data_IF_886808752662
#
_entry.id   IF_886808752662
#
_cell.length_a   1.000
_cell.length_b   1.000
_cell.length_c   1.000
_cell.angle_alpha   90.00
_cell.angle_beta   90.00
_cell.angle_gamma   90.00
#
_symmetry.space_group_name_H-M   'P 1'
#
loop_
_entity.id
_entity.type
_entity.pdbx_description
1 polymer ?
#
# COMPACT_ATOMS: atom_id res chain seq x y z
N UNK A 1 22.08 1.57 9.05
CA UNK A 1 21.73 0.29 8.50
C UNK A 1 22.82 0.26 7.71
N UNK A 2 23.56 -0.81 7.40
CA UNK A 2 24.50 -1.44 6.67
C UNK A 2 24.43 -2.58 5.34
N UNK A 3 24.04 -1.76 4.22
CA UNK A 3 23.89 -2.45 2.70
C UNK A 3 25.15 -2.50 2.20
N UNK A 4 25.28 -4.33 1.64
CA UNK A 4 25.87 -4.57 0.84
C UNK A 4 25.46 -4.55 -0.90
N UNK A 5 26.44 -4.32 -1.55
CA UNK A 5 25.88 -4.54 -3.56
C UNK A 5 26.70 -5.67 -3.82
N UNK A 6 25.74 -6.23 -4.53
CA UNK A 6 25.85 -7.58 -5.52
C UNK A 6 25.63 -6.90 -6.93
N UNK A 7 26.95 -7.15 -7.22
CA UNK A 7 26.73 -6.34 -9.25
C UNK A 7 27.22 -4.55 -8.95
N UNK A 8 28.50 -4.37 -9.57
CA UNK A 8 28.96 -2.99 -9.52
C UNK A 8 28.90 -2.42 -10.79
N UNK A 9 28.54 -3.06 -11.73
CA UNK A 9 28.03 -2.12 -12.94
C UNK A 9 27.82 -0.65 -13.07
N UNK A 10 27.25 0.03 -14.05
CA UNK A 10 26.98 1.77 -14.50
C UNK A 10 25.99 2.08 -13.83
N UNK A 11 24.96 1.10 -13.41
CA UNK A 11 23.31 1.53 -12.43
C UNK A 11 24.06 1.78 -11.44
N UNK A 12 24.95 1.00 -10.61
CA UNK A 12 25.70 0.62 -9.41
C UNK A 12 26.25 2.46 -9.20
N UNK A 13 27.21 2.93 -10.02
CA UNK A 13 28.40 3.67 -10.20
C UNK A 13 27.63 4.93 -10.49
N UNK A 14 25.96 5.14 -11.27
CA UNK A 14 25.57 6.45 -11.84
C UNK A 14 24.61 7.04 -10.67
N UNK A 15 23.69 5.85 -10.26
CA UNK A 15 22.08 5.73 -9.57
C UNK A 15 22.22 5.49 -7.91
N UNK A 16 22.71 4.20 -7.57
CA UNK A 16 22.97 3.69 -6.94
C UNK A 16 23.55 4.07 -5.69
N UNK A 17 25.23 4.01 -5.86
CA UNK A 17 25.88 4.07 -4.88
C UNK A 17 25.70 6.20 -4.15
N UNK A 18 25.96 7.15 -5.58
CA UNK A 18 25.23 8.77 -5.03
C UNK A 18 24.12 8.83 -4.11
N UNK A 19 22.60 8.22 -4.58
CA UNK A 19 21.94 8.21 -4.01
C UNK A 19 22.24 7.40 -2.26
N UNK A 20 22.82 6.10 -2.22
CA UNK A 20 22.93 5.68 -1.41
C UNK A 20 23.67 6.73 -0.25
N UNK A 21 24.38 7.30 -0.53
CA UNK A 21 25.46 8.21 -0.12
C UNK A 21 24.81 9.27 0.59
N UNK A 22 23.92 9.83 -0.49
CA UNK A 22 22.63 10.66 -0.09
C UNK A 22 22.08 10.15 1.31
N UNK A 23 21.64 9.27 0.79
CA UNK A 23 20.75 8.47 1.96
C UNK A 23 21.31 8.36 3.52
N UNK A 24 22.40 8.79 3.38
CA UNK A 24 23.70 8.24 4.78
C UNK A 24 23.57 6.90 5.44
N UNK A 25 23.13 6.00 4.09
CA UNK A 25 23.33 4.59 4.03
C UNK A 25 24.73 4.29 3.97
N UNK A 26 25.39 3.35 5.01
CA UNK A 26 26.84 2.24 5.39
C UNK A 26 26.80 1.44 4.08
N UNK A 27 27.41 1.63 3.36
CA UNK A 27 28.39 0.50 2.23
C UNK A 27 28.94 -0.31 2.83
N UNK A 28 28.61 -1.49 3.09
CA UNK A 28 29.80 -2.48 4.47
C UNK A 28 30.47 -3.10 3.51
N UNK A 29 29.95 -3.98 2.00
CA UNK A 29 30.47 -4.75 1.60
C UNK A 29 30.24 -4.40 -0.16
N UNK A 30 31.02 -4.73 -0.72
CA UNK A 30 30.94 -4.58 -2.28
C UNK A 30 31.20 -6.20 -3.40
N UNK A 31 30.34 -6.46 -4.41
CA UNK A 31 30.68 -8.05 -4.66
C UNK A 31 30.58 -7.98 -6.55
N UNK A 32 31.70 -8.54 -7.05
CA UNK A 32 31.33 -8.34 -8.36
C UNK A 32 32.38 -9.80 -9.17
N UNK A 33 31.73 -10.18 -9.98
CA UNK A 33 32.95 -11.42 -10.84
C UNK A 33 34.08 -10.19 -11.47
N UNK A 34 34.02 -9.55 -11.57
CA UNK A 34 34.54 -8.68 -12.60
C UNK A 34 34.93 -7.79 -11.78
N UNK A 35 36.63 -7.64 -11.18
CA UNK A 35 37.41 -7.03 -10.46
C UNK A 35 37.18 -5.57 -10.87
N UNK A 36 37.66 -5.09 -11.97
CA UNK A 36 36.88 -3.72 -12.93
C UNK A 36 35.72 -2.72 -12.47
N UNK A 37 35.01 -3.92 -12.28
CA UNK A 37 33.78 -3.00 -11.70
C UNK A 37 33.98 -2.39 -10.32
N UNK A 38 34.52 -3.18 -9.26
CA UNK A 38 34.47 -3.27 -7.94
C UNK A 38 35.73 -1.99 -7.58
N UNK A 39 36.68 -1.60 -8.64
CA UNK A 39 37.45 -0.50 -8.28
C UNK A 39 36.99 0.49 -8.62
N UNK A 40 35.97 0.60 -9.70
CA UNK A 40 35.18 1.92 -9.58
C UNK A 40 34.12 2.21 -8.96
N UNK A 41 33.29 1.02 -8.55
CA UNK A 41 32.62 1.54 -7.39
C UNK A 41 33.22 1.78 -6.15
N UNK A 42 34.62 1.69 -5.76
CA UNK A 42 35.09 1.46 -4.38
C UNK A 42 35.63 3.27 -4.50
N UNK A 43 36.12 3.78 -5.77
CA UNK A 43 36.50 5.34 -6.07
C UNK A 43 34.97 6.29 -5.53
N UNK A 44 33.69 5.89 -5.36
CA UNK A 44 32.73 6.61 -5.04
C UNK A 44 32.22 6.28 -3.50
N UNK A 45 33.26 5.47 -2.78
CA UNK A 45 33.05 5.27 -1.52
C UNK A 45 34.40 5.89 -0.58
N UNK A 46 33.88 6.86 0.04
CA UNK A 46 34.67 7.50 0.81
C UNK A 46 36.21 7.34 1.99
N UNK A 47 35.84 5.56 2.28
CA UNK A 47 36.49 4.45 2.99
C UNK A 47 36.12 3.14 2.50
N UNK A 48 37.42 2.61 3.29
CA UNK A 48 37.93 1.14 3.55
C UNK A 48 36.54 0.49 3.19
N UNK A 49 36.39 -0.40 2.52
CA UNK A 49 35.19 -1.65 2.68
C UNK A 49 35.72 -2.87 1.83
N UNK A 50 35.45 -4.30 2.35
CA UNK A 50 36.15 -5.51 2.13
C UNK A 50 35.25 -5.80 0.47
N UNK A 51 36.03 -6.35 0.02
CA UNK A 51 35.33 -6.78 -1.46
C UNK A 51 35.15 -8.33 -1.89
N UNK A 52 34.30 -8.58 -2.60
CA UNK A 52 34.50 -10.52 -2.90
C UNK A 52 34.52 -10.54 -4.36
N UNK A 53 34.76 -11.62 -5.32
CA UNK A 53 34.11 -12.23 -6.27
C UNK A 53 32.83 -13.17 -5.96
N UNK A 54 32.65 -13.76 -4.84
CA UNK A 54 31.65 -14.34 -4.27
C UNK A 54 30.73 -13.98 -3.52
N UNK A 55 29.25 -13.46 -3.98
CA UNK A 55 28.53 -13.06 -3.35
C UNK A 55 28.54 -14.25 -1.97
N UNK A 56 28.58 -15.60 -1.90
CA UNK A 56 28.21 -16.10 -0.49
C UNK A 56 29.25 -16.30 0.33
N UNK A 57 30.79 -15.89 0.45
CA UNK A 57 31.61 -15.78 0.87
C UNK A 57 31.60 -13.92 1.79
N UNK A 58 31.09 -13.12 0.46
CA UNK A 58 30.64 -11.90 0.98
C UNK A 58 29.23 -11.96 2.18
N UNK A 59 28.62 -12.46 1.95
CA UNK A 59 26.77 -12.89 2.78
C UNK A 59 27.59 -13.72 4.42
N UNK A 60 28.38 -14.75 4.10
CA UNK A 60 28.81 -15.20 5.45
C UNK A 60 29.80 -14.47 5.98
N UNK A 61 30.75 -13.26 5.64
CA UNK A 61 31.73 -12.23 6.04
C UNK A 61 31.52 -11.00 6.88
N UNK A 62 30.29 -10.77 6.17
CA UNK A 62 30.31 -9.09 6.36
C UNK A 62 28.77 -8.86 7.02
N UNK A 63 28.61 -8.93 8.03
CA UNK A 63 27.08 -8.40 8.80
C UNK A 63 26.64 -7.54 8.09
N UNK A 64 25.29 -7.65 7.55
CA UNK A 64 24.78 -6.59 6.84
C UNK A 64 23.33 -6.38 7.05
N UNK A 65 22.53 -5.47 6.71
CA UNK A 65 21.17 -5.63 7.46
C UNK A 65 20.63 -5.80 5.81
N UNK A 66 20.83 -5.58 4.78
CA UNK A 66 19.92 -5.95 3.59
C UNK A 66 20.99 -5.97 2.61
N UNK A 67 20.90 -6.32 1.26
CA UNK A 67 21.86 -6.74 0.28
C UNK A 67 20.70 -5.96 -1.11
N UNK A 68 21.88 -5.22 -1.99
CA UNK A 68 21.30 -4.64 -3.50
C UNK A 68 22.17 -5.09 -4.66
N UNK A 69 21.21 -6.47 -4.77
CA UNK A 69 21.26 -6.66 -5.92
C UNK A 69 21.22 -6.36 -7.54
N UNK A 70 22.31 -5.99 -8.38
CA UNK A 70 22.24 -5.00 -9.21
C UNK A 70 22.34 -5.66 -10.92
N UNK A 71 22.52 -6.65 -10.67
CA UNK A 71 23.13 -7.86 -12.07
C UNK A 71 22.22 -7.38 -13.58
N UNK A 72 22.52 -7.44 -14.33
CA UNK A 72 21.81 -7.67 -15.79
C UNK A 72 20.70 -8.56 -15.83
N UNK A 73 19.71 -8.07 -16.21
CA UNK A 73 18.63 -9.12 -16.28
C UNK A 73 18.92 -10.14 -17.89
N UNK A 74 19.47 -9.72 -18.29
CA UNK A 74 19.62 -10.83 -19.85
C UNK A 74 20.26 -12.43 -19.38
N UNK A 75 21.09 -12.35 -18.35
CA UNK A 75 21.66 -13.63 -17.99
C UNK A 75 20.65 -14.72 -17.60
N UNK A 76 19.34 -14.37 -17.41
CA UNK A 76 18.59 -15.44 -16.89
C UNK A 76 17.72 -16.00 -18.32
N UNK A 77 18.01 -15.75 -19.37
CA UNK A 77 17.37 -16.28 -20.53
C UNK A 77 17.74 -17.00 -21.41
N UNK A 78 17.92 -18.55 -21.05
CA UNK A 78 18.76 -19.64 -21.71
C UNK A 78 18.34 -19.54 -23.35
N UNK A 79 16.81 -19.65 -23.45
CA UNK A 79 16.35 -20.24 -24.77
C UNK A 79 17.26 -19.31 -25.77
N UNK A 80 17.66 -19.80 -26.71
CA UNK A 80 18.69 -19.37 -27.82
C UNK A 80 17.85 -18.42 -28.60
N UNK A 81 16.45 -19.07 -29.14
CA UNK A 81 15.03 -18.01 -29.98
C UNK A 81 14.85 -16.94 -28.92
N UNK A 82 14.88 -16.54 -27.82
CA UNK A 82 14.43 -15.50 -27.01
C UNK A 82 15.24 -14.42 -26.61
N UNK A 83 16.50 -14.98 -26.67
CA UNK A 83 17.78 -14.05 -26.18
C UNK A 83 17.85 -12.73 -26.99
N UNK A 84 17.12 -12.51 -28.22
CA UNK A 84 17.15 -11.10 -28.72
C UNK A 84 16.17 -10.50 -27.68
N UNK A 85 15.06 -10.89 -27.24
CA UNK A 85 14.04 -10.26 -26.12
C UNK A 85 14.17 -10.17 -24.88
N UNK A 86 15.76 -10.70 -24.70
CA UNK A 86 16.14 -10.65 -23.08
C UNK A 86 16.32 -9.34 -22.18
N UNK A 87 16.55 -8.25 -22.84
CA UNK A 87 16.61 -7.15 -22.70
C UNK A 87 15.21 -6.09 -22.53
N UNK A 88 14.38 -6.35 -23.59
CA UNK A 88 13.19 -6.12 -23.44
C UNK A 88 11.65 -6.33 -23.00
N UNK A 89 11.98 -7.85 -23.11
CA UNK A 89 11.01 -9.10 -23.10
C UNK A 89 9.01 -8.23 -23.45
N UNK A 90 8.26 -8.82 -22.74
CA UNK A 90 7.03 -8.25 -23.00
C UNK A 90 6.79 -7.73 -21.25
N UNK A 91 7.87 -7.88 -20.16
CA UNK A 91 7.66 -8.06 -19.00
C UNK A 91 8.34 -6.24 -18.57
N UNK A 92 7.88 -6.02 -17.48
CA UNK A 92 8.34 -4.69 -16.42
C UNK A 92 9.39 -5.17 -15.55
N UNK A 93 10.40 -4.41 -15.42
CA UNK A 93 11.05 -4.54 -13.94
C UNK A 93 10.23 -4.01 -12.98
N UNK A 94 9.62 -4.76 -12.15
CA UNK A 94 8.61 -4.78 -11.06
C UNK A 94 8.95 -5.42 -9.95
N UNK A 95 10.55 -5.22 -9.52
CA UNK A 95 11.26 -5.86 -8.89
C UNK A 95 11.05 -4.64 -7.10
N UNK A 96 10.51 -5.32 -5.88
CA UNK A 96 10.69 -3.82 -4.78
C UNK A 96 12.22 -3.69 -5.04
N UNK A 97 12.70 -2.74 -4.39
CA UNK A 97 13.70 -1.76 -3.85
C UNK A 97 14.29 -2.37 -2.56
N UNK A 98 15.40 -3.16 -2.21
CA UNK A 98 15.80 -3.14 -0.97
C UNK A 98 15.30 -2.32 0.39
N UNK A 99 15.92 -1.13 0.06
CA UNK A 99 15.22 -0.13 0.73
C UNK A 99 13.84 -0.23 1.57
N UNK A 100 12.03 -1.00 0.40
CA UNK A 100 11.30 -0.73 0.40
C UNK A 100 10.93 -2.07 1.23
N UNK A 101 11.68 -3.49 1.04
CA UNK A 101 11.64 -4.48 2.07
C UNK A 101 12.46 -4.21 3.50
N UNK A 102 13.40 -3.67 3.83
CA UNK A 102 13.55 -3.37 4.91
C UNK A 102 12.73 -2.39 5.53
N UNK A 103 12.24 -1.61 5.13
CA UNK A 103 11.40 -1.03 5.75
C UNK A 103 9.71 -1.48 5.91
N UNK A 104 9.25 -2.42 5.33
CA UNK A 104 8.22 -3.66 5.58
C UNK A 104 9.01 -4.23 6.55
N UNK A 105 10.05 -4.78 6.53
CA UNK A 105 10.17 -6.04 7.13
C UNK A 105 9.96 -6.24 8.95
N UNK A 106 10.64 -4.59 9.60
CA UNK A 106 10.01 -4.86 10.90
C UNK A 106 8.71 -4.40 11.42
N UNK A 107 7.83 -4.03 10.46
CA UNK A 107 6.73 -4.39 10.54
C UNK A 107 5.57 -5.29 10.42
N UNK A 108 6.17 -6.61 9.44
CA UNK A 108 5.68 -8.03 9.18
C UNK A 108 6.08 -8.48 11.08
N UNK A 109 7.06 -8.76 11.85
CA UNK A 109 7.12 -9.14 13.31
C UNK A 109 6.00 -8.17 13.83
N UNK A 110 5.17 -7.11 13.81
CA UNK A 110 3.99 -6.60 14.41
C UNK A 110 2.71 -7.01 13.82
N UNK A 111 2.43 -7.52 12.53
CA UNK A 111 1.81 -7.50 11.62
C UNK A 111 0.34 -8.44 12.31
N UNK A 112 0.63 -9.65 12.88
CA UNK A 112 -0.08 -10.35 13.82
C UNK A 112 -1.07 -9.28 15.05
N UNK A 113 0.07 -8.57 15.66
CA UNK A 113 -0.48 -7.90 16.45
C UNK A 113 -1.58 -6.52 15.90
N UNK A 114 -0.95 -5.98 15.00
CA UNK A 114 -1.79 -4.81 14.40
C UNK A 114 -3.18 -5.40 13.79
N UNK A 115 -3.20 -6.97 13.38
CA UNK A 115 -4.35 -7.35 12.41
C UNK A 115 -5.63 -7.84 14.25
N UNK A 116 -4.98 -8.28 15.14
CA UNK A 116 -5.80 -8.08 16.08
C UNK A 116 -6.20 -6.92 16.80
N UNK A 117 -5.40 -5.90 17.13
CA UNK A 117 -5.93 -4.86 17.71
C UNK A 117 -6.72 -3.59 16.73
N UNK A 118 -6.74 -4.27 15.48
CA UNK A 118 -8.03 -3.56 14.40
C UNK A 118 -9.28 -4.23 14.44
N UNK A 119 -9.03 -5.93 14.37
CA UNK A 119 -10.23 -6.59 15.01
C UNK A 119 -11.11 -6.26 16.13
N UNK A 120 -10.39 -6.05 17.40
CA UNK A 120 -10.50 -5.65 18.20
C UNK A 120 -11.50 -4.24 18.38
N UNK A 121 -10.89 -2.98 17.50
CA UNK A 121 -11.38 -1.60 17.12
C UNK A 121 -12.37 -1.87 16.63
N UNK A 122 -12.78 -2.80 15.65
CA UNK A 122 -13.78 -2.84 15.01
C UNK A 122 -14.81 -3.96 15.52
N UNK A 123 -14.68 -4.36 16.47
CA UNK A 123 -15.91 -5.35 17.19
C UNK A 123 -16.28 -3.87 17.90
N UNK A 124 -15.74 -3.01 18.94
CA UNK A 124 -16.34 -1.63 19.85
C UNK A 124 -16.76 -0.76 19.37
N UNK A 125 -16.24 -0.66 17.85
CA UNK A 125 -17.31 0.55 17.10
C UNK A 125 -18.11 0.11 16.27
N UNK A 126 -18.50 -1.33 16.16
CA UNK A 126 -19.24 -1.80 15.86
C UNK A 126 -20.53 -1.99 16.62
N UNK A 127 -20.09 -2.40 17.83
CA UNK A 127 -21.12 -2.49 19.04
C UNK A 127 -21.51 -1.23 19.38
N UNK A 128 -21.18 -0.21 18.82
CA UNK A 128 -21.44 1.08 19.86
C UNK A 128 -22.02 1.98 18.30
N UNK A 129 -21.65 1.78 16.84
CA UNK A 129 -22.51 2.56 16.37
C UNK A 129 -23.61 2.05 15.53
N UNK A 130 -23.80 0.73 15.85
CA UNK A 130 -25.36 0.43 15.71
C UNK A 130 -26.66 -0.18 16.97
N UNK A 131 -25.62 0.70 17.58
CA UNK A 131 -26.94 1.57 18.46
C UNK A 131 -27.77 2.58 18.25
N UNK A 132 -26.91 3.20 17.31
CA UNK A 132 -27.56 4.78 16.56
C UNK A 132 -28.39 4.37 15.68
N UNK A 133 -29.98 5.01 16.31
CA UNK A 133 -30.44 5.30 14.88
C UNK A 133 -30.26 5.98 13.57
N UNK A 134 -30.02 5.05 12.52
CA UNK A 134 -29.68 5.06 11.30
C UNK A 134 -28.63 4.88 10.52
N UNK A 135 -27.66 4.48 11.57
CA UNK A 135 -26.39 3.60 11.15
C UNK A 135 -26.25 2.44 11.58
N UNK A 136 -25.52 2.02 10.65
CA UNK A 136 -25.09 0.26 10.61
C UNK A 136 -24.02 -0.11 9.77
N UNK A 137 -23.49 -1.06 10.82
CA UNK A 137 -22.44 -1.71 9.97
C UNK A 137 -22.27 -2.85 8.72
N UNK A 138 -21.95 -2.85 7.62
CA UNK A 138 -22.54 -3.82 7.20
C UNK A 138 -22.06 -5.28 7.60
N UNK A 139 -23.03 -6.00 6.51
CA UNK A 139 -22.97 -7.56 6.94
C UNK A 139 -21.33 -8.35 6.75
N UNK A 140 -20.68 -8.67 7.83
CA UNK A 140 -19.62 -9.51 7.82
C UNK A 140 -19.85 -11.09 7.90
N UNK A 141 -19.39 -12.13 6.75
CA UNK A 141 -19.96 -13.27 6.50
C UNK A 141 -19.34 -13.92 8.17
N UNK A 142 -20.05 -15.09 8.44
CA UNK A 142 -19.71 -16.04 9.64
C UNK A 142 -18.28 -16.30 9.60
N UNK A 143 -17.84 -16.73 8.56
CA UNK A 143 -16.64 -17.65 8.41
C UNK A 143 -15.64 -16.89 8.16
N UNK A 144 -15.59 -14.99 8.12
CA UNK A 144 -15.02 -14.34 7.70
C UNK A 144 -13.97 -13.59 9.44
N UNK A 145 -12.28 -13.45 8.60
CA UNK A 145 -11.61 -13.10 9.75
C UNK A 145 -11.28 -11.99 9.17
N UNK A 146 -11.96 -10.75 9.41
CA UNK A 146 -11.45 -9.49 8.51
C UNK A 146 -10.20 -9.35 9.00
N UNK A 147 -9.28 -8.71 7.66
CA UNK A 147 -8.07 -7.80 8.08
C UNK A 147 -8.86 -6.28 7.64
N UNK A 148 -9.21 -5.29 8.55
CA UNK A 148 -9.66 -3.90 8.63
C UNK A 148 -9.02 -3.17 7.93
N UNK A 149 -9.12 -2.77 6.78
CA UNK A 149 -8.42 -1.59 5.99
C UNK A 149 -9.57 -0.10 6.22
N UNK A 150 -10.89 0.06 6.37
CA UNK A 150 -11.53 0.66 6.88
C UNK A 150 -12.87 -0.09 7.01
N UNK A 151 -13.45 0.96 8.39
CA UNK A 151 -14.91 0.10 8.79
C UNK A 151 -16.26 0.81 7.77
N UNK A 152 -16.56 0.50 6.42
CA UNK A 152 -17.89 1.29 5.89
C UNK A 152 -18.83 1.02 6.96
N UNK A 153 -19.86 2.19 7.41
CA UNK A 153 -20.56 2.46 7.89
C UNK A 153 -21.81 2.70 7.00
N UNK A 154 -23.25 1.82 7.05
CA UNK A 154 -24.70 2.50 6.05
C UNK A 154 -24.99 3.56 7.04
N UNK A 155 -25.43 4.68 6.14
CA UNK A 155 -26.49 5.84 6.70
C UNK A 155 -27.64 5.62 5.63
N UNK A 156 -28.75 6.17 6.48
CA UNK A 156 -30.17 5.73 6.93
C UNK A 156 -30.37 7.00 6.64
N UNK A 157 -30.73 8.27 5.29
CA UNK A 157 -31.35 9.05 4.92
C UNK A 157 -32.73 9.56 5.33
N UNK A 158 -33.41 8.43 5.77
CA UNK A 158 -34.33 8.86 6.27
C UNK A 158 -34.49 9.17 7.80
N UNK A 159 -33.98 8.79 8.41
CA UNK A 159 -33.58 9.03 10.14
C UNK A 159 -33.03 10.51 10.16
N UNK A 160 -32.25 11.40 9.68
CA UNK A 160 -31.61 12.44 9.20
C UNK A 160 -32.18 13.93 8.71
N UNK A 161 -32.07 14.49 8.77
CA UNK A 161 -32.91 15.97 8.43
C UNK A 161 -31.29 16.45 6.90
N UNK A 162 -30.09 15.99 7.03
CA UNK A 162 -29.06 16.14 5.87
C UNK A 162 -28.49 14.76 5.28
N UNK A 163 -28.30 15.37 4.36
CA UNK A 163 -27.48 14.13 3.25
C UNK A 163 -26.52 13.89 3.72
N UNK A 164 -25.83 12.30 3.38
CA UNK A 164 -25.08 11.67 3.47
C UNK A 164 -23.54 12.65 3.38
N UNK A 165 -23.34 13.82 2.99
CA UNK A 165 -22.70 14.53 2.39
C UNK A 165 -22.27 15.60 3.41
N UNK A 166 -23.59 15.97 3.72
CA UNK A 166 -23.38 16.99 4.61
C UNK A 166 -23.52 16.44 6.52
N UNK A 167 -23.60 14.97 6.52
CA UNK A 167 -23.76 14.71 7.67
C UNK A 167 -22.08 14.34 7.91
N UNK A 168 -21.10 13.87 6.81
CA UNK A 168 -19.99 13.38 6.84
C UNK A 168 -19.56 15.07 7.07
N UNK A 169 -19.54 16.14 6.51
CA UNK A 169 -18.79 17.50 6.73
C UNK A 169 -19.53 17.69 8.07
N UNK A 170 -20.35 17.68 8.82
CA UNK A 170 -20.82 17.63 9.60
C UNK A 170 -19.62 16.98 11.04
N UNK A 171 -19.39 15.60 10.84
CA UNK A 171 -18.59 14.79 11.67
C UNK A 171 -17.29 15.05 11.53
N UNK A 172 -16.38 15.53 10.21
CA UNK A 172 -15.16 16.24 10.34
C UNK A 172 -14.51 17.54 10.84
N UNK A 173 -15.87 18.72 10.42
CA UNK A 173 -16.02 20.05 11.16
C UNK A 173 -15.82 19.93 12.50
N UNK A 174 -16.35 18.58 13.24
CA UNK A 174 -16.43 18.49 14.42
C UNK A 174 -15.52 17.31 15.21
N UNK A 175 -14.67 17.22 14.59
CA UNK A 175 -13.29 16.75 14.97
C UNK A 175 -12.89 15.40 14.09
N UNK A 176 -13.65 14.35 13.34
CA UNK A 176 -13.48 13.18 12.99
C UNK A 176 -13.12 13.40 11.64
N UNK A 177 -11.87 14.24 11.29
CA UNK A 177 -11.42 14.09 10.14
C UNK A 177 -11.22 12.99 9.08
N UNK A 178 -11.30 11.29 9.96
CA UNK A 178 -11.28 10.38 8.73
C UNK A 178 -12.41 9.87 8.22
N UNK A 179 -13.48 10.87 9.24
CA UNK A 179 -14.94 10.13 7.81
C UNK A 179 -14.63 10.77 6.66
N UNK A 180 -14.87 9.65 5.71
CA UNK A 180 -15.08 9.65 4.29
C UNK A 180 -15.95 9.23 3.44
N UNK A 181 -16.03 10.04 2.78
CA UNK A 181 -16.95 8.38 1.39
C UNK A 181 -16.20 8.58 0.59
N UNK A 182 -15.58 7.43 0.19
CA UNK A 182 -14.77 6.63 -0.49
C UNK A 182 -15.17 6.83 -1.93
N UNK A 183 -14.49 7.85 -2.57
CA UNK A 183 -14.27 7.47 -4.03
C UNK A 183 -14.12 6.42 -4.76
N UNK A 184 -13.12 5.77 -4.04
CA UNK A 184 -12.50 3.97 -4.88
C UNK A 184 -13.20 3.30 -4.74
N UNK A 185 -14.37 3.34 -3.71
CA UNK A 185 -15.68 2.02 -3.81
C UNK A 185 -16.82 2.63 -4.57
N UNK A 186 -16.65 3.85 -5.22
CA UNK A 186 -17.69 3.82 -6.56
C UNK A 186 -17.61 2.99 -7.61
N UNK A 187 -18.71 2.78 -8.33
CA UNK A 187 -18.80 1.62 -9.52
C UNK A 187 -17.31 2.14 -10.38
N UNK A 188 -16.66 1.42 -10.90
CA UNK A 188 -15.76 1.26 -11.40
C UNK A 188 -16.16 1.85 -13.59
N UNK A 189 -17.54 1.38 -13.46
CA UNK A 189 -17.83 2.20 -15.17
C UNK A 189 -17.77 3.36 -14.88
N UNK A 190 -18.00 4.50 -13.69
CA UNK A 190 -17.95 5.43 -13.86
C UNK A 190 -17.08 6.53 -14.37
N UNK A 191 -15.55 5.72 -14.28
CA UNK A 191 -14.45 6.04 -15.02
C UNK A 191 -14.04 5.69 -16.14
N UNK A 192 -13.34 6.71 -16.84
CA UNK A 192 -12.96 7.27 -17.83
C UNK A 192 -12.30 6.11 -18.55
N UNK A 193 -11.13 5.52 -18.08
CA UNK A 193 -10.49 4.34 -18.19
C UNK A 193 -11.41 3.13 -18.57
N UNK A 194 -12.74 2.68 -17.61
CA UNK A 194 -13.16 1.92 -18.02
C UNK A 194 -14.71 2.08 -18.70
N UNK A 195 -14.79 3.00 -19.17
CA UNK A 195 -15.80 3.45 -19.93
C UNK A 195 -15.10 4.06 -21.47
N UNK A 196 -14.41 4.45 -21.62
CA UNK A 196 -13.24 4.65 -22.83
C UNK A 196 -11.49 4.14 -22.99
N UNK A 197 -11.88 2.29 -22.88
CA UNK A 197 -10.26 1.98 -22.28
C UNK A 197 -9.22 2.04 -23.88
N UNK A 198 -10.22 2.30 -24.79
CA UNK A 198 -9.26 2.56 -26.41
C UNK A 198 -8.67 3.57 -26.56
N UNK A 199 -8.82 4.77 -25.48
CA UNK A 199 -8.02 5.95 -25.58
C UNK A 199 -6.71 5.93 -25.14
N UNK A 200 -6.72 4.51 -24.09
CA UNK A 200 -5.10 4.11 -23.26
C UNK A 200 -4.74 3.21 -24.12
N UNK A 201 -4.94 2.05 -24.59
CA UNK A 201 -4.62 1.01 -25.03
C UNK A 201 -4.91 0.59 -26.47
N UNK A 202 -4.49 -0.01 -27.43
CA UNK A 202 -5.03 -0.29 -28.38
C UNK A 202 -5.63 -1.69 -28.62
N UNK A 203 -5.81 -2.74 -27.66
CA UNK A 203 -6.02 -4.04 -27.75
C UNK A 203 -7.85 -4.23 -27.48
N UNK A 204 -8.74 -3.32 -27.75
CA UNK A 204 -9.80 -3.26 -27.03
C UNK A 204 -10.86 -3.80 -28.55
N UNK A 205 -11.18 -4.72 -28.72
CA UNK A 205 -11.37 -4.81 -30.18
C UNK A 205 -13.18 -4.83 -29.94
N UNK A 206 -13.49 -5.11 -29.02
CA UNK A 206 -14.91 -4.71 -28.84
C UNK A 206 -15.49 -3.62 -27.82
N UNK A 207 -16.75 -3.03 -28.09
CA UNK A 207 -16.48 -2.08 -27.47
C UNK A 207 -18.16 -2.58 -26.38
N UNK A 208 -17.38 -3.33 -25.26
CA UNK A 208 -19.06 -3.71 -24.01
C UNK A 208 -19.34 -2.51 -23.55
N UNK A 209 -20.81 -2.39 -23.75
CA UNK A 209 -21.90 -1.26 -23.21
C UNK A 209 -22.02 -1.58 -21.69
N UNK A 210 -21.52 -1.04 -20.65
CA UNK A 210 -21.54 -1.05 -19.48
C UNK A 210 -22.58 0.03 -19.04
N UNK A 211 -23.41 -0.69 -18.59
CA UNK A 211 -24.97 0.28 -17.88
C UNK A 211 -24.89 0.49 -16.35
N UNK A 212 -25.46 1.36 -16.04
CA UNK A 212 -25.40 1.58 -14.73
C UNK A 212 -26.89 0.72 -14.02
N UNK A 213 -27.63 0.28 -14.91
CA UNK A 213 -28.35 -0.59 -14.49
C UNK A 213 -28.13 -1.97 -13.45
N UNK A 214 -26.55 -2.25 -14.20
CA UNK A 214 -26.31 -3.36 -14.32
C UNK A 214 -25.66 -3.48 -12.42
N UNK A 215 -25.58 -2.19 -12.01
CA UNK A 215 -24.92 -2.42 -10.65
C UNK A 215 -25.57 -1.63 -9.74
N UNK A 216 -27.09 -1.56 -9.72
CA UNK A 216 -28.05 -1.28 -8.84
C UNK A 216 -27.61 -1.23 -7.41
N UNK A 217 -27.00 -2.26 -7.16
CA UNK A 217 -26.11 -2.61 -5.64
C UNK A 217 -25.03 -1.83 -5.02
N UNK A 218 -24.82 -2.08 -6.59
CA UNK A 218 -22.78 -0.86 -6.09
C UNK A 218 -23.02 0.53 -6.05
N UNK A 219 -24.21 1.30 -6.51
CA UNK A 219 -24.51 2.83 -6.61
C UNK A 219 -24.99 2.95 -5.32
N UNK A 220 -26.31 2.17 -4.97
CA UNK A 220 -27.23 2.09 -3.63
C UNK A 220 -26.17 1.97 -2.22
N UNK A 221 -25.24 1.06 -2.91
CA UNK A 221 -24.03 1.20 -1.59
C UNK A 221 -23.26 2.23 -1.54
N UNK A 222 -22.46 2.59 -2.60
CA UNK A 222 -21.49 4.00 -2.41
C UNK A 222 -22.42 4.97 -2.30
N UNK A 223 -23.19 5.48 -2.46
CA UNK A 223 -24.10 6.43 -1.94
C UNK A 223 -25.15 6.65 -0.92
N UNK A 224 -24.81 5.34 0.07
CA UNK A 224 -25.20 5.13 1.79
C UNK A 224 -24.43 5.09 2.52
N UNK A 225 -22.85 5.25 1.88
CA UNK A 225 -21.85 4.01 3.01
C UNK A 225 -21.11 5.79 2.90
N UNK A 226 -20.29 5.74 3.81
CA UNK A 226 -19.41 6.30 4.41
C UNK A 226 -18.54 5.33 5.10
N UNK A 227 -17.32 5.62 5.61
CA UNK A 227 -15.89 4.79 6.51
C UNK A 227 -15.36 5.85 7.28
N UNK A 228 -15.05 5.11 8.32
CA UNK A 228 -13.77 5.46 9.05
C UNK A 228 -12.88 4.61 9.23
N UNK A 229 -11.47 5.42 9.39
CA UNK A 229 -10.38 4.30 9.84
C UNK A 229 -10.90 3.25 11.00
N UNK A 230 -9.80 2.44 11.02
CA UNK A 230 -9.15 1.51 11.70
C UNK A 230 -8.36 1.12 12.70
N UNK A 231 -7.86 1.89 13.64
CA UNK A 231 -7.07 2.14 14.24
C UNK A 231 -6.52 0.85 15.21
N UNK A 232 -5.18 1.01 15.64
CA UNK A 232 -4.04 0.10 16.05
C UNK A 232 -3.60 0.84 16.89
N UNK A 233 -2.45 -0.08 17.73
CA UNK A 233 -1.85 0.66 18.49
C UNK A 233 -2.23 1.27 20.18
N UNK A 234 -0.88 2.14 20.76
CA UNK A 234 -1.31 2.15 22.14
C UNK A 234 -2.39 3.53 22.34
N UNK A 235 -2.76 4.30 21.12
CA UNK A 235 -3.52 5.60 21.26
C UNK A 235 -5.26 5.17 20.95
N UNK A 236 -5.54 3.83 20.52
CA UNK A 236 -6.77 3.41 19.69
C UNK A 236 -7.68 3.64 20.32
N UNK A 237 -7.30 3.81 21.79
CA UNK A 237 -8.63 3.80 22.85
C UNK A 237 -8.89 4.91 22.51
N UNK A 238 -8.30 6.31 22.77
CA UNK A 238 -8.41 7.54 22.65
C UNK A 238 -9.15 8.19 21.10
N UNK A 239 -9.05 7.48 19.94
CA UNK A 239 -9.41 7.45 19.21
C UNK A 239 -10.72 6.80 19.09
N UNK A 240 -10.90 5.43 19.47
CA UNK A 240 -12.37 5.22 19.23
C UNK A 240 -13.34 6.17 20.41
N UNK A 241 -12.80 6.57 21.53
CA UNK A 241 -13.36 7.53 22.42
C UNK A 241 -13.95 8.62 21.73
N UNK A 242 -13.11 9.35 21.09
CA UNK A 242 -12.83 10.97 20.56
C UNK A 242 -14.19 10.57 19.65
N UNK A 243 -14.17 9.71 18.82
CA UNK A 243 -14.95 9.50 17.46
C UNK A 243 -16.29 9.02 17.89
N UNK A 244 -16.82 8.35 18.77
CA UNK A 244 -17.92 7.87 19.04
C UNK A 244 -18.36 8.79 20.03
N UNK A 245 -17.70 9.48 20.68
CA UNK A 245 -18.15 10.80 21.37
C UNK A 245 -18.30 12.00 19.86
N UNK A 246 -18.17 12.06 19.10
CA UNK A 246 -18.08 12.74 18.24
C UNK A 246 -19.65 12.53 16.74
N UNK A 247 -19.24 11.47 16.76
CA UNK A 247 -20.18 10.64 16.22
C UNK A 247 -22.25 10.61 16.51
N UNK A 248 -22.34 10.48 18.08
CA UNK A 248 -23.23 10.66 19.18
C UNK A 248 -23.96 11.56 19.03
N UNK A 249 -22.68 12.82 19.10
CA UNK A 249 -23.50 14.32 19.62
C UNK A 249 -23.91 14.93 17.93
N UNK A 250 -23.34 14.54 16.87
CA UNK A 250 -24.02 14.69 15.90
C UNK A 250 -24.89 14.55 15.30
N UNK A 251 -24.64 12.84 14.96
CA UNK A 251 -26.12 12.29 15.11
C UNK A 251 -27.37 12.45 16.08
N UNK A 252 -27.31 13.12 17.27
CA UNK A 252 -28.80 13.50 18.33
C UNK A 252 -29.16 15.12 17.60
N UNK A 253 -27.86 15.72 17.23
CA UNK A 253 -27.97 17.04 16.52
C UNK A 253 -28.85 17.29 15.01
N UNK A 254 -28.38 15.88 14.11
CA UNK A 254 -29.13 15.57 12.86
C UNK A 254 -30.22 14.89 12.75
N UNK A 255 -30.68 13.95 13.93
CA UNK A 255 -31.70 13.17 13.83
C UNK A 255 -33.07 13.86 13.19
N UNK A 256 -34.08 13.04 12.44
CA UNK A 256 -35.36 13.85 12.39
C UNK A 256 -36.48 13.57 13.68
#
# INVERSE_FOLDING_TARGET
MKLAIIGCGNIVLKEHIPTINILGIEIVGLCDILEENIIEARKLINYKIPSYSCYQEMLEEVPTDSVLVALPHYMEVHTDNLKEFAITGTGLNLRMHPLGAAVVLPQMDKFHQMMEEKRETARILKHEIEKINGLKITRIPKKADPAWYAMPIMFDKSKFTVGLHEFVDALTKAGAVEADIPGSTCPIHNYSLFHSPERISKNYEKKDRVLPENFKNAIKFHNSMFKLDIWYGPERQYFIDNYLAIITSTTERLRK
#
